data_IF_629224549836
#
_entry.id   IF_629224549836
#
_cell.length_a   1.000
_cell.length_b   1.000
_cell.length_c   1.000
_cell.angle_alpha   90.00
_cell.angle_beta   90.00
_cell.angle_gamma   90.00
#
_symmetry.space_group_name_H-M   'P 1'
#
loop_
_entity.id
_entity.type
_entity.pdbx_description
1 polymer ?
#
# COMPACT_ATOMS: atom_id res chain seq x y z
N UNK A 1 -61.45 -40.81 8.26
CA UNK A 1 -60.13 -41.44 7.16
C UNK A 1 -58.70 -40.80 7.53
N UNK A 2 -58.41 -42.25 8.11
CA UNK A 2 -57.23 -42.49 8.70
C UNK A 2 -56.34 -42.58 7.97
N UNK A 3 -55.02 -41.32 7.71
CA UNK A 3 -54.15 -41.15 6.43
C UNK A 3 -52.91 -42.09 7.12
N UNK A 4 -52.60 -43.27 6.41
CA UNK A 4 -52.03 -43.88 6.87
C UNK A 4 -50.16 -43.54 6.45
N UNK A 5 -48.76 -44.12 7.22
CA UNK A 5 -47.55 -43.49 6.76
C UNK A 5 -47.19 -43.87 5.12
N UNK A 6 -47.69 -44.73 4.70
CA UNK A 6 -47.47 -44.78 3.31
C UNK A 6 -47.80 -43.71 2.29
N UNK A 7 -48.60 -43.03 2.31
CA UNK A 7 -49.27 -42.05 1.52
C UNK A 7 -48.39 -40.80 1.70
N UNK A 8 -47.19 -40.56 2.57
CA UNK A 8 -46.79 -39.36 2.70
C UNK A 8 -44.82 -39.67 2.30
N UNK A 9 -44.60 -41.11 1.69
CA UNK A 9 -43.69 -41.32 0.93
C UNK A 9 -43.64 -41.37 -0.36
N UNK A 10 -44.52 -40.86 -1.08
CA UNK A 10 -45.34 -41.05 -2.70
C UNK A 10 -44.78 -39.32 -3.01
N UNK A 11 -44.86 -38.50 -2.42
CA UNK A 11 -44.99 -37.31 -2.55
C UNK A 11 -43.64 -36.59 -2.98
N UNK A 12 -42.61 -37.04 -2.43
CA UNK A 12 -40.76 -36.37 -2.37
C UNK A 12 -40.26 -36.77 -3.52
N UNK A 13 -40.72 -37.32 -4.33
CA UNK A 13 -39.85 -37.83 -5.39
C UNK A 13 -40.02 -36.68 -6.67
N UNK A 14 -39.28 -35.50 -7.15
CA UNK A 14 -39.33 -34.90 -8.22
C UNK A 14 -38.97 -33.21 -8.05
N UNK A 15 -38.20 -33.33 -7.24
CA UNK A 15 -37.26 -31.72 -7.38
C UNK A 15 -36.09 -31.81 -7.37
N UNK A 16 -35.79 -31.99 -8.39
CA UNK A 16 -34.52 -32.10 -9.27
C UNK A 16 -33.77 -30.85 -9.24
N UNK A 17 -32.89 -29.98 -7.78
CA UNK A 17 -32.23 -29.02 -8.07
C UNK A 17 -31.49 -29.22 -9.56
N UNK A 18 -31.76 -28.19 -10.48
CA UNK A 18 -30.94 -28.17 -11.27
C UNK A 18 -29.74 -27.04 -10.66
N UNK A 19 -28.82 -27.56 -10.76
CA UNK A 19 -27.13 -26.84 -10.53
C UNK A 19 -27.76 -25.13 -11.15
N UNK A 20 -27.93 -24.37 -10.38
CA UNK A 20 -28.24 -23.05 -11.23
C UNK A 20 -26.54 -22.81 -11.69
N UNK A 21 -26.66 -23.07 -13.00
CA UNK A 21 -25.47 -22.47 -13.77
C UNK A 21 -25.55 -20.89 -13.25
N UNK A 22 -24.42 -20.93 -12.46
CA UNK A 22 -23.92 -19.39 -12.72
C UNK A 22 -23.55 -18.55 -13.72
N UNK A 23 -24.00 -17.66 -14.16
CA UNK A 23 -23.21 -17.12 -15.43
C UNK A 23 -22.03 -17.06 -14.66
N UNK A 24 -20.98 -17.41 -15.20
CA UNK A 24 -19.86 -17.98 -15.62
C UNK A 24 -19.53 -16.36 -16.68
N UNK A 25 -18.89 -15.62 -15.92
CA UNK A 25 -18.48 -14.25 -16.79
C UNK A 25 -17.23 -14.92 -17.48
N UNK A 26 -17.64 -15.26 -18.90
CA UNK A 26 -16.60 -15.33 -19.62
C UNK A 26 -15.71 -14.37 -19.79
N UNK A 27 -14.09 -14.06 -18.95
CA UNK A 27 -13.61 -12.88 -18.81
C UNK A 27 -13.21 -12.89 -20.32
N UNK A 28 -13.26 -11.70 -21.17
CA UNK A 28 -13.09 -11.52 -22.38
C UNK A 28 -11.93 -12.14 -22.63
N UNK A 29 -11.19 -12.72 -23.69
CA UNK A 29 -10.43 -13.17 -24.32
C UNK A 29 -8.96 -12.45 -24.06
N UNK A 30 -7.93 -12.43 -23.58
CA UNK A 30 -6.71 -11.53 -23.48
C UNK A 30 -6.23 -11.42 -24.58
N UNK A 31 -6.03 -9.85 -25.26
CA UNK A 31 -5.22 -9.69 -26.30
C UNK A 31 -4.27 -10.49 -27.10
N UNK A 32 -3.99 -10.37 -27.95
CA UNK A 32 -2.41 -11.26 -27.96
C UNK A 32 -1.81 -10.18 -28.57
N UNK A 33 -1.45 -9.02 -29.20
CA UNK A 33 -0.72 -7.66 -29.24
C UNK A 33 -1.11 -6.76 -28.38
N UNK A 34 -0.10 -6.13 -27.79
CA UNK A 34 -0.14 -4.65 -27.57
C UNK A 34 0.66 -3.83 -28.01
N UNK A 35 1.05 -2.49 -27.99
CA UNK A 35 2.12 -1.60 -28.13
C UNK A 35 3.32 -1.82 -26.51
N UNK A 36 2.19 -1.83 -25.29
CA UNK A 36 2.90 -1.97 -24.33
C UNK A 36 2.04 -2.86 -23.31
N UNK A 37 2.86 -4.07 -22.90
CA UNK A 37 2.02 -5.21 -21.26
C UNK A 37 2.37 -4.26 -20.10
N UNK A 38 1.39 -4.11 -19.51
CA UNK A 38 2.01 -3.13 -17.72
C UNK A 38 1.54 -4.57 -17.10
N UNK A 39 2.36 -5.34 -15.72
CA UNK A 39 2.48 -5.61 -15.34
C UNK A 39 2.30 -5.32 -13.85
N UNK A 40 1.08 -5.88 -13.05
CA UNK A 40 0.30 -5.28 -11.92
C UNK A 40 -0.78 -3.75 -12.15
N UNK A 41 -1.64 -3.33 -11.31
CA UNK A 41 -2.97 -2.95 -11.31
C UNK A 41 -2.64 -2.05 -9.93
N UNK A 42 -1.48 -1.88 -9.46
CA UNK A 42 -1.29 -0.82 -8.39
C UNK A 42 -1.43 0.32 -9.24
N UNK A 43 -0.93 1.63 -7.88
CA UNK A 43 -1.09 2.91 -8.34
C UNK A 43 0.20 3.07 -9.76
N UNK A 44 1.29 2.45 -9.51
CA UNK A 44 2.62 2.54 -10.98
C UNK A 44 2.09 1.67 -11.99
N UNK A 45 1.20 0.92 -11.97
CA UNK A 45 0.73 0.09 -12.84
C UNK A 45 -0.39 1.13 -13.70
N UNK A 46 -1.61 1.66 -12.75
CA UNK A 46 -2.81 2.76 -13.67
C UNK A 46 -2.01 3.80 -14.10
N UNK A 47 -0.80 4.31 -13.33
CA UNK A 47 -0.59 5.60 -13.70
C UNK A 47 0.29 5.57 -15.35
N UNK A 48 1.41 4.40 -15.16
CA UNK A 48 1.87 3.82 -16.58
C UNK A 48 0.77 3.41 -17.61
N UNK A 49 -0.38 2.46 -17.13
CA UNK A 49 -1.61 2.47 -18.27
C UNK A 49 -2.30 3.89 -18.63
N UNK A 50 -2.67 4.74 -17.79
CA UNK A 50 -3.35 5.40 -18.30
C UNK A 50 -2.45 6.71 -19.31
N UNK A 51 -1.16 6.57 -18.84
CA UNK A 51 0.39 7.47 -19.47
C UNK A 51 -0.27 6.72 -21.20
N UNK A 52 0.11 5.42 -21.16
CA UNK A 52 0.14 4.91 -22.20
C UNK A 52 -0.76 5.19 -23.24
N UNK A 53 -2.41 4.85 -22.45
CA UNK A 53 -3.67 5.54 -23.21
C UNK A 53 -3.59 6.83 -23.65
N UNK A 54 -3.24 7.46 -23.27
CA UNK A 54 -3.02 8.92 -23.55
C UNK A 54 -2.08 9.46 -24.57
N UNK A 55 -1.38 8.48 -24.92
CA UNK A 55 -0.45 8.95 -25.85
C UNK A 55 -0.86 7.77 -27.07
N UNK A 56 -2.39 7.40 -26.93
CA UNK A 56 -3.17 6.57 -28.51
C UNK A 56 -2.49 5.41 -28.68
N UNK A 57 -1.80 4.42 -27.33
CA UNK A 57 -1.04 3.95 -27.74
C UNK A 57 -1.87 1.94 -27.16
N UNK A 58 -1.59 1.14 -27.74
CA UNK A 58 -2.47 -0.21 -27.14
C UNK A 58 -1.92 -0.73 -25.82
N UNK A 59 -2.25 -0.54 -25.00
CA UNK A 59 -1.93 -0.98 -23.82
C UNK A 59 -3.44 -2.01 -23.19
N UNK A 60 -2.20 -2.80 -22.32
CA UNK A 60 -3.21 -4.17 -21.78
C UNK A 60 -2.41 -4.43 -20.35
N UNK A 61 -3.12 -4.04 -19.12
CA UNK A 61 -2.62 -4.35 -17.77
C UNK A 61 -3.53 -5.59 -17.31
N UNK A 62 -2.14 -6.42 -17.01
CA UNK A 62 -2.29 -7.72 -16.57
C UNK A 62 -2.20 -7.64 -14.70
N UNK A 63 -3.28 -8.07 -14.04
CA UNK A 63 -3.04 -7.79 -12.49
C UNK A 63 -3.28 -9.24 -12.26
N UNK A 64 -2.78 -10.11 -11.13
CA UNK A 64 -2.93 -11.13 -10.47
C UNK A 64 -3.65 -11.69 -9.63
N UNK A 65 -4.75 -10.40 -8.86
CA UNK A 65 -5.54 -10.51 -7.93
C UNK A 65 -7.00 -10.32 -8.33
N UNK A 66 -7.60 -10.61 -8.25
CA UNK A 66 -9.30 -9.93 -8.36
C UNK A 66 -9.94 -8.72 -8.37
N UNK A 67 -8.79 -7.39 -8.05
CA UNK A 67 -9.10 -6.06 -7.38
C UNK A 67 -7.75 -5.30 -8.15
N UNK A 68 -8.13 -4.28 -8.60
CA UNK A 68 -7.24 -3.10 -8.80
C UNK A 68 -7.02 -2.36 -7.43
N UNK A 69 -5.59 -1.96 -7.21
CA UNK A 69 -5.15 -1.52 -6.01
C UNK A 69 -3.31 -1.36 -5.72
N UNK A 70 -2.98 -2.74 -5.37
CA UNK A 70 -2.08 -3.70 -5.21
C UNK A 70 -1.76 -3.52 -3.71
N UNK A 71 -0.89 -2.73 -2.83
CA UNK A 71 -1.18 -2.57 -1.69
C UNK A 71 -1.88 -1.13 -1.17
N UNK A 72 -2.63 -0.63 -2.40
CA UNK A 72 -3.65 0.56 -1.83
C UNK A 72 -5.61 0.17 -2.38
N UNK A 73 -5.33 -0.76 -1.20
CA UNK A 73 -7.13 -1.44 -0.92
C UNK A 73 -7.35 -0.65 -0.05
N UNK A 74 -9.13 -0.18 -0.51
CA UNK A 74 -10.41 0.00 0.43
C UNK A 74 -11.32 -1.07 0.30
N UNK A 75 -11.72 -1.64 1.77
CA UNK A 75 -12.91 -2.24 1.89
C UNK A 75 -13.83 -1.17 2.71
N UNK A 76 -14.90 -1.33 1.50
CA UNK A 76 -15.97 0.07 1.97
C UNK A 76 -17.45 -1.27 2.66
N UNK A 77 -17.25 -2.76 2.73
CA UNK A 77 -18.44 -3.44 3.32
C UNK A 77 -18.29 -3.83 4.71
N UNK A 78 -17.23 -3.80 5.22
CA UNK A 78 -16.87 -4.45 6.50
C UNK A 78 -17.19 -4.31 7.76
N UNK A 79 -17.28 -3.05 7.50
CA UNK A 79 -17.05 -1.57 8.86
C UNK A 79 -17.82 -0.46 8.29
N UNK A 80 -18.10 0.16 9.61
CA UNK A 80 -19.30 1.35 9.41
C UNK A 80 -18.74 3.15 8.52
N UNK A 81 -17.39 2.45 7.90
CA UNK A 81 -16.23 3.59 7.77
C UNK A 81 -15.69 2.55 6.49
N UNK A 82 -15.63 2.92 5.59
CA UNK A 82 -14.11 3.12 4.53
C UNK A 82 -13.06 2.42 5.45
N UNK A 83 -12.44 1.24 5.25
CA UNK A 83 -11.63 0.66 5.66
C UNK A 83 -9.86 0.52 4.79
N UNK A 84 -9.01 1.65 4.58
CA UNK A 84 -7.70 1.75 3.78
C UNK A 84 -6.98 0.29 4.01
N UNK A 85 -7.14 -0.78 3.67
CA UNK A 85 -6.07 -2.03 4.32
C UNK A 85 -4.50 -1.22 4.00
N UNK A 86 -4.15 -0.93 3.05
CA UNK A 86 -2.91 -0.29 2.92
C UNK A 86 -2.47 1.39 2.90
N UNK A 87 -1.87 1.94 1.71
CA UNK A 87 -1.76 3.05 1.69
C UNK A 87 -3.56 4.34 2.52
N UNK A 88 -3.09 5.06 3.37
CA UNK A 88 -4.06 5.97 3.77
C UNK A 88 -4.15 7.24 3.15
N UNK A 89 -2.89 7.52 2.94
CA UNK A 89 -2.52 9.20 3.20
C UNK A 89 -1.29 9.43 1.59
N UNK A 90 -1.98 10.99 1.74
CA UNK A 90 -1.52 11.56 0.40
C UNK A 90 -0.46 12.72 0.77
N UNK A 91 0.63 12.66 1.03
CA UNK A 91 1.96 13.29 1.78
C UNK A 91 2.12 14.46 1.05
N UNK A 92 2.08 15.73 1.43
CA UNK A 92 2.74 17.01 1.08
C UNK A 92 1.67 17.54 0.01
N UNK A 93 0.21 17.82 0.41
CA UNK A 93 -0.85 18.01 -0.45
C UNK A 93 -0.55 19.02 -1.56
N UNK A 94 -0.22 19.78 -1.25
CA UNK A 94 0.65 21.21 -2.50
C UNK A 94 1.07 20.54 -3.43
N UNK A 95 2.04 19.64 -3.89
CA UNK A 95 2.55 18.94 -4.75
C UNK A 95 2.62 17.62 -5.46
N UNK A 96 1.66 17.05 -4.07
CA UNK A 96 1.16 15.56 -4.86
C UNK A 96 -0.02 15.63 -5.33
N UNK A 97 0.78 14.63 -6.84
CA UNK A 97 -0.65 14.82 -7.96
C UNK A 97 -1.63 14.12 -7.83
N UNK A 98 -1.66 13.13 -6.79
CA UNK A 98 -2.88 12.44 -6.10
C UNK A 98 -4.11 13.30 -5.78
N UNK A 99 -3.57 14.48 -5.54
CA UNK A 99 -4.58 14.88 -4.37
C UNK A 99 -5.57 15.77 -5.72
N UNK A 100 -4.80 16.42 -6.87
CA UNK A 100 -5.67 16.80 -8.06
C UNK A 100 -6.45 15.63 -8.47
N UNK A 101 -6.07 14.16 -8.88
CA UNK A 101 -6.43 13.22 -9.24
C UNK A 101 -7.78 13.07 -8.51
N UNK A 102 -8.04 12.85 -7.06
CA UNK A 102 -9.13 12.99 -6.14
C UNK A 102 -9.93 13.18 -6.73
N UNK A 103 -9.52 14.81 -6.63
CA UNK A 103 -11.03 16.18 -6.73
C UNK A 103 -11.74 15.98 -7.92
N UNK A 104 -10.30 15.21 -8.84
CA UNK A 104 -10.63 15.26 -10.33
C UNK A 104 -12.00 14.09 -10.34
N UNK A 105 -11.74 12.97 -9.74
CA UNK A 105 -12.90 11.93 -9.63
C UNK A 105 -13.75 11.68 -8.77
N UNK A 106 -14.18 13.03 -7.99
CA UNK A 106 -14.88 13.42 -7.10
C UNK A 106 -15.27 13.00 -5.31
N UNK A 107 -13.90 12.64 -5.64
CA UNK A 107 -13.51 11.98 -4.32
C UNK A 107 -13.21 13.23 -3.17
N UNK A 108 -14.20 12.94 -1.86
CA UNK A 108 -13.86 14.03 -0.31
C UNK A 108 -12.60 14.03 0.16
N UNK A 109 -11.86 15.05 -0.16
CA UNK A 109 -10.48 15.05 0.42
C UNK A 109 -10.58 15.27 2.25
N UNK A 110 -10.03 14.32 3.03
CA UNK A 110 -10.14 15.25 4.63
C UNK A 110 -8.68 15.25 4.63
N UNK A 111 -8.26 16.16 5.88
CA UNK A 111 -7.01 16.47 6.58
C UNK A 111 -6.50 15.27 7.11
N UNK A 112 -5.47 15.00 7.57
CA UNK A 112 -4.96 13.82 8.26
C UNK A 112 -4.72 15.03 10.06
N UNK A 113 -5.05 13.58 10.84
CA UNK A 113 -4.85 14.02 12.41
C UNK A 113 -3.67 14.99 12.76
N UNK A 114 -4.32 16.31 13.18
CA UNK A 114 -3.15 17.18 13.44
C UNK A 114 -2.53 16.93 14.71
N UNK A 115 -2.11 16.08 15.01
CA UNK A 115 -0.83 15.59 16.66
C UNK A 115 -1.54 14.03 16.73
N UNK A 116 -0.98 13.92 17.88
CA UNK A 116 -0.75 12.75 18.44
C UNK A 116 -1.00 12.91 19.88
N UNK A 117 -1.62 12.04 20.65
CA UNK A 117 -2.13 11.91 21.78
C UNK A 117 -0.98 10.84 22.52
N UNK A 118 -0.40 11.14 23.67
CA UNK A 118 0.69 10.60 24.17
C UNK A 118 -0.22 9.70 25.31
N UNK A 119 -0.29 8.18 25.53
CA UNK A 119 -0.45 7.92 26.81
C UNK A 119 0.72 6.85 27.70
N UNK A 120 1.23 7.35 28.73
CA UNK A 120 1.84 6.75 30.01
C UNK A 120 0.76 5.69 30.50
N UNK A 121 0.68 4.32 30.48
CA UNK A 121 -0.18 3.31 31.17
C UNK A 121 -1.50 3.96 31.02
N UNK A 122 -2.38 3.89 32.07
CA UNK A 122 -3.57 4.30 32.13
C UNK A 122 -4.13 5.64 31.64
N UNK A 123 -3.23 6.46 31.71
CA UNK A 123 -3.47 8.27 31.90
C UNK A 123 -2.37 8.54 30.37
N UNK A 124 -3.01 9.97 30.26
CA UNK A 124 -2.72 10.90 29.01
C UNK A 124 -0.76 11.56 29.81
N UNK A 125 0.20 11.68 28.86
CA UNK A 125 0.60 12.36 28.76
C UNK A 125 0.71 14.05 29.43
N UNK A 126 1.79 14.56 30.24
CA UNK A 126 1.59 15.65 30.91
C UNK A 126 2.17 16.69 29.91
N UNK A 127 2.40 17.90 29.52
CA UNK A 127 2.62 18.74 28.95
C UNK A 127 4.54 18.65 29.17
N UNK A 128 5.09 18.55 29.79
CA UNK A 128 6.59 18.44 29.80
C UNK A 128 7.10 17.32 29.50
N UNK A 129 5.91 15.98 29.97
CA UNK A 129 6.02 14.16 29.21
C UNK A 129 6.05 14.30 27.48
N UNK A 130 5.55 15.30 27.07
CA UNK A 130 4.85 15.52 25.48
C UNK A 130 6.64 16.02 25.00
N UNK A 131 6.92 17.30 25.61
CA UNK A 131 7.89 18.21 25.15
C UNK A 131 9.30 17.42 25.43
N UNK A 132 9.81 16.48 26.44
CA UNK A 132 10.71 15.42 26.34
C UNK A 132 10.53 14.09 25.17
N UNK A 133 9.43 13.82 24.79
CA UNK A 133 8.71 12.94 24.20
C UNK A 133 9.07 13.75 22.51
N UNK A 134 8.97 14.94 22.47
CA UNK A 134 9.45 15.40 20.55
C UNK A 134 10.73 15.68 20.72
N UNK A 135 11.04 16.40 21.92
CA UNK A 135 12.85 16.47 22.32
C UNK A 135 13.67 15.24 21.72
N UNK A 136 13.07 14.18 22.29
CA UNK A 136 13.65 12.58 21.88
C UNK A 136 13.61 12.36 20.24
N UNK A 137 12.03 12.23 19.67
CA UNK A 137 12.14 12.64 18.15
C UNK A 137 12.70 12.93 17.40
N UNK A 138 13.19 14.58 18.00
CA UNK A 138 13.81 15.56 17.19
C UNK A 138 15.49 15.13 17.27
N UNK A 139 15.86 14.54 18.55
CA UNK A 139 16.98 14.40 18.74
C UNK A 139 17.61 13.01 17.86
N UNK A 140 16.65 12.07 17.70
CA UNK A 140 17.04 10.78 17.49
C UNK A 140 17.09 11.32 15.93
N UNK A 141 16.27 11.76 14.88
CA UNK A 141 16.47 12.28 13.26
C UNK A 141 17.40 13.13 13.04
N UNK A 142 17.72 13.90 13.68
CA UNK A 142 19.04 15.07 13.63
C UNK A 142 20.32 13.57 13.55
N UNK A 143 20.52 12.61 14.16
CA UNK A 143 21.59 11.82 14.67
C UNK A 143 21.48 10.95 13.45
N UNK A 144 20.33 10.56 13.17
CA UNK A 144 20.07 10.04 11.63
C UNK A 144 20.68 10.78 10.23
N UNK A 145 20.16 12.24 10.51
CA UNK A 145 21.00 12.84 9.30
C UNK A 145 21.77 13.23 9.16
N UNK A 146 22.99 13.90 10.78
CA UNK A 146 24.14 13.67 10.61
C UNK A 146 25.09 12.84 10.57
N UNK A 147 24.30 11.10 10.92
CA UNK A 147 24.88 10.07 10.69
C UNK A 147 25.14 10.01 8.77
N UNK A 148 23.80 9.88 8.44
CA UNK A 148 23.70 10.11 6.71
C UNK A 148 24.96 10.82 5.57
N UNK A 149 25.61 11.97 6.50
CA UNK A 149 26.41 12.85 5.70
C UNK A 149 27.89 12.12 5.73
N UNK A 150 28.03 11.49 6.67
CA UNK A 150 29.47 10.56 6.75
C UNK A 150 29.80 9.39 5.97
N UNK A 151 28.61 8.38 6.65
CA UNK A 151 28.45 7.07 5.81
C UNK A 151 27.04 6.84 5.71
N UNK A 152 26.72 5.44 4.83
CA UNK A 152 25.58 5.09 4.82
C UNK A 152 25.32 3.65 5.69
N UNK A 153 25.13 4.16 6.83
CA UNK A 153 25.25 2.95 8.48
C UNK A 153 23.54 2.77 8.31
N UNK A 154 23.56 1.88 9.16
CA UNK A 154 22.38 1.67 9.62
C UNK A 154 21.73 2.58 10.90
N UNK A 155 20.48 2.88 10.75
CA UNK A 155 19.75 3.93 11.39
C UNK A 155 20.31 3.96 12.91
N UNK A 156 20.16 2.53 13.15
CA UNK A 156 20.35 2.45 15.13
C UNK A 156 21.70 2.73 15.09
N UNK A 157 22.85 2.68 14.81
CA UNK A 157 24.10 2.59 14.74
C UNK A 157 23.99 4.38 15.33
N UNK A 158 23.27 5.11 14.74
CA UNK A 158 23.40 6.79 14.81
C UNK A 158 22.33 7.01 16.48
N UNK A 159 21.47 6.06 17.10
CA UNK A 159 20.88 6.53 18.21
C UNK A 159 21.49 7.38 19.21
N UNK A 160 21.21 7.96 19.93
CA UNK A 160 21.36 8.75 20.93
C UNK A 160 20.89 7.59 21.96
N UNK A 161 22.08 7.58 22.92
CA UNK A 161 21.68 6.44 24.19
C UNK A 161 21.00 6.74 25.45
N UNK A 162 20.51 8.18 25.26
CA UNK A 162 20.17 8.89 26.85
C UNK A 162 18.84 9.26 26.19
N UNK A 163 17.75 8.31 25.16
CA UNK A 163 16.83 8.07 25.10
C UNK A 163 15.62 8.24 25.89
N UNK A 164 16.01 6.90 27.22
CA UNK A 164 15.01 6.70 28.25
C UNK A 164 13.97 6.08 28.13
N UNK A 165 12.81 6.52 28.57
CA UNK A 165 11.87 5.87 28.43
C UNK A 165 10.67 5.73 26.81
N UNK A 166 11.32 6.92 26.48
CA UNK A 166 11.00 7.26 24.99
C UNK A 166 11.61 6.54 24.02
N UNK A 167 12.69 5.61 24.11
CA UNK A 167 13.45 4.96 23.27
C UNK A 167 12.73 3.57 22.10
N UNK A 168 12.30 3.05 22.79
CA UNK A 168 11.48 2.17 22.00
C UNK A 168 10.12 2.85 20.94
N UNK A 169 9.43 3.84 21.49
CA UNK A 169 8.54 5.03 20.92
C UNK A 169 9.12 5.03 19.71
N UNK A 170 10.59 5.76 19.95
CA UNK A 170 11.00 6.93 18.96
C UNK A 170 11.44 5.77 17.91
N UNK A 171 12.00 4.83 18.13
CA UNK A 171 12.29 3.17 17.00
C UNK A 171 11.48 2.58 16.39
N UNK A 172 10.20 2.89 16.93
CA UNK A 172 9.28 2.67 16.01
C UNK A 172 8.66 3.49 15.50
N UNK A 173 8.45 4.70 15.89
CA UNK A 173 7.81 5.74 15.04
C UNK A 173 8.88 5.94 14.02
N UNK A 174 10.18 6.01 14.01
CA UNK A 174 11.35 6.81 12.86
C UNK A 174 11.47 5.43 12.23
N UNK A 175 11.45 4.35 12.06
CA UNK A 175 11.87 2.67 11.60
C UNK A 175 10.34 2.34 11.42
N UNK A 176 10.37 1.63 12.27
CA UNK A 176 9.08 0.31 11.61
C UNK A 176 7.38 1.26 11.20
N UNK A 177 7.18 2.29 11.94
CA UNK A 177 6.30 3.10 11.34
C UNK A 177 6.26 3.51 10.26
N UNK A 178 7.71 4.18 10.33
CA UNK A 178 7.89 5.51 8.82
C UNK A 178 8.08 4.14 7.70
N UNK A 179 8.69 3.06 7.65
CA UNK A 179 9.37 2.42 6.70
C UNK A 179 8.82 0.78 6.82
N UNK A 180 8.11 0.05 7.64
CA UNK A 180 8.00 -1.12 7.75
C UNK A 180 8.91 -2.11 8.21
N UNK A 181 10.53 -1.20 8.65
CA UNK A 181 11.93 -2.01 9.17
C UNK A 181 11.67 -1.65 10.26
N UNK A 182 12.66 -2.02 11.50
CA UNK A 182 13.30 -1.67 12.70
C UNK A 182 14.79 -0.61 12.08
N UNK A 183 14.88 0.09 12.63
CA UNK A 183 16.06 1.30 12.56
C UNK A 183 17.14 0.53 12.40
N UNK A 184 17.84 -0.63 12.54
CA UNK A 184 18.74 -1.40 12.40
C UNK A 184 18.95 -2.24 10.42
N UNK A 185 17.60 -2.05 10.01
CA UNK A 185 17.74 -2.91 8.42
C UNK A 185 17.34 -1.35 7.46
N UNK A 186 17.72 -0.14 8.24
CA UNK A 186 16.96 0.76 7.40
C UNK A 186 18.14 1.60 7.42
N UNK A 187 18.74 1.84 5.72
CA UNK A 187 19.86 2.90 5.64
C UNK A 187 19.69 4.40 5.84
N UNK A 188 20.88 5.14 6.81
CA UNK A 188 20.51 6.22 6.99
C UNK A 188 20.66 7.27 6.10
N UNK A 189 21.31 7.11 4.74
CA UNK A 189 20.87 7.75 3.68
C UNK A 189 19.44 7.79 2.97
N UNK A 190 19.19 6.47 2.84
CA UNK A 190 18.01 6.02 2.19
C UNK A 190 16.88 7.26 2.86
N UNK A 191 16.76 7.05 4.44
CA UNK A 191 16.05 7.87 5.10
C UNK A 191 16.46 9.33 4.95
N UNK A 192 17.31 9.72 5.57
CA UNK A 192 17.91 11.21 5.29
C UNK A 192 17.26 11.74 3.55
N UNK A 193 17.40 10.94 3.03
CA UNK A 193 16.99 11.42 1.20
C UNK A 193 15.39 11.55 1.50
N UNK A 194 14.23 10.37 1.98
CA UNK A 194 13.40 10.48 1.92
C UNK A 194 12.44 12.00 2.18
N UNK A 195 11.37 11.99 1.60
CA UNK A 195 10.92 13.45 1.78
C UNK A 195 10.16 13.34 2.74
N UNK A 196 9.75 14.63 3.56
CA UNK A 196 9.08 15.07 4.85
C UNK A 196 7.20 14.56 4.41
N UNK A 197 6.96 13.61 5.33
CA UNK A 197 5.48 13.14 5.36
C UNK A 197 4.80 14.17 6.57
N UNK A 198 5.05 15.12 6.53
CA UNK A 198 4.25 15.99 7.91
C UNK A 198 3.26 16.39 7.65
N UNK A 199 2.53 17.07 6.33
CA UNK A 199 1.70 17.41 6.25
C UNK A 199 0.82 16.47 5.38
N UNK A 200 -0.48 15.64 5.87
CA UNK A 200 -1.24 14.48 4.98
C UNK A 200 -2.44 15.00 4.60
N UNK A 201 -3.09 13.93 3.44
CA UNK A 201 -4.59 14.29 3.26
C UNK A 201 -5.01 12.88 3.24
N UNK A 202 -6.32 12.82 2.85
CA UNK A 202 -6.63 11.67 2.92
C UNK A 202 -7.97 11.54 1.92
N UNK A 203 -8.92 10.41 1.17
CA UNK A 203 -10.50 10.42 0.84
C UNK A 203 -10.85 9.80 1.73
N UNK A 204 -12.17 10.35 2.12
CA UNK A 204 -13.19 10.06 2.90
C UNK A 204 -14.01 8.19 1.96
N UNK A 205 -13.95 8.62 0.95
CA UNK A 205 -14.29 7.45 0.83
C UNK A 205 -12.92 5.79 0.17
N UNK A 206 -12.06 6.42 0.72
CA UNK A 206 -10.36 5.27 0.68
C UNK A 206 -9.55 5.67 -0.38
N UNK A 207 -8.76 5.84 -0.39
CA UNK A 207 -7.78 6.01 -1.21
C UNK A 207 -7.50 4.47 -1.99
N UNK A 208 -7.81 3.34 -1.57
CA UNK A 208 -8.48 2.66 -2.75
C UNK A 208 -8.98 2.67 -4.04
N UNK A 209 -10.23 3.38 -3.39
CA UNK A 209 -11.38 4.04 -4.36
C UNK A 209 -10.95 4.79 -5.43
N UNK A 210 -9.87 5.71 -4.83
CA UNK A 210 -9.63 6.39 -6.04
C UNK A 210 -8.52 5.62 -7.27
N UNK A 211 -7.54 4.77 -6.48
CA UNK A 211 -6.96 4.04 -7.89
C UNK A 211 -7.78 3.03 -8.48
N UNK A 212 -8.98 2.52 -7.82
CA UNK A 212 -10.34 1.65 -8.50
C UNK A 212 -10.76 2.43 -9.90
N UNK A 213 -11.12 3.98 -9.12
CA UNK A 213 -11.92 5.10 -10.14
C UNK A 213 -11.12 5.13 -11.23
N UNK A 214 -9.73 5.60 -11.00
CA UNK A 214 -8.44 6.14 -12.20
C UNK A 214 -8.09 4.86 -13.25
N UNK A 215 -8.41 3.27 -13.02
CA UNK A 215 -8.49 2.40 -13.94
C UNK A 215 -10.01 1.94 -14.37
N UNK A 216 -10.67 2.28 -13.89
CA UNK A 216 -12.26 1.97 -14.92
C UNK A 216 -12.14 1.97 -16.08
N UNK A 217 -11.78 3.06 -16.95
CA UNK A 217 -11.78 2.79 -18.34
C UNK A 217 -10.15 2.07 -18.91
N UNK A 218 -9.18 1.54 -18.04
CA UNK A 218 -8.37 0.82 -18.98
C UNK A 218 -8.38 -0.80 -18.66
N UNK A 219 -7.91 -1.60 -20.32
CA UNK A 219 -8.09 -2.52 -20.46
C UNK A 219 -7.28 -3.68 -19.04
N UNK A 220 -7.95 -4.08 -18.64
CA UNK A 220 -7.61 -4.44 -16.84
C UNK A 220 -8.06 -6.19 -17.40
N UNK A 221 -6.97 -6.75 -17.11
CA UNK A 221 -6.78 -8.29 -17.01
C UNK A 221 -6.86 -9.08 -15.70
N UNK A 222 -7.86 -8.69 -14.88
CA UNK A 222 -8.00 -9.32 -13.05
C UNK A 222 -7.54 -10.50 -13.14
N UNK A 223 -7.30 -11.08 -11.96
CA UNK A 223 -6.81 -12.44 -11.84
C UNK A 223 -5.76 -13.70 -12.87
N UNK A 224 -5.02 -12.51 -13.42
CA UNK A 224 -4.29 -12.78 -14.34
C UNK A 224 -2.86 -12.94 -14.07
N UNK A 225 -2.24 -13.56 -13.05
CA UNK A 225 -0.66 -13.35 -12.71
C UNK A 225 0.50 -13.70 -13.50
N UNK A 226 1.07 -12.80 -14.34
CA UNK A 226 2.18 -12.86 -15.20
C UNK A 226 2.79 -14.02 -14.32
N UNK A 227 3.72 -15.71 -15.33
CA UNK A 227 4.21 -16.50 -14.70
C UNK A 227 5.60 -16.44 -15.55
N UNK A 228 5.83 -16.23 -17.02
CA UNK A 228 7.17 -15.88 -17.58
C UNK A 228 7.05 -14.94 -18.29
N UNK A 229 8.31 -14.00 -18.33
CA UNK A 229 8.17 -12.63 -19.37
C UNK A 229 9.70 -13.13 -20.21
N UNK A 230 9.06 -13.66 -21.75
CA UNK A 230 10.32 -13.81 -22.55
C UNK A 230 10.65 -12.72 -22.95
N UNK A 231 12.17 -11.70 -23.10
CA UNK A 231 12.46 -10.64 -23.08
C UNK A 231 13.54 -10.66 -24.31
N UNK A 232 13.45 -9.32 -25.04
CA UNK A 232 14.61 -9.19 -25.81
C UNK A 232 15.75 -7.71 -25.44
N UNK A 233 15.55 -7.51 -26.69
CA UNK A 233 16.07 -5.40 -27.06
C UNK A 233 14.62 -4.92 -27.26
N UNK A 234 14.09 -6.20 -28.31
CA UNK A 234 12.96 -5.75 -29.25
C UNK A 234 11.61 -5.70 -28.54
N UNK A 235 11.54 -6.88 -28.28
CA UNK A 235 10.15 -7.02 -27.96
C UNK A 235 10.23 -7.92 -26.41
N UNK A 236 8.82 -8.01 -26.02
CA UNK A 236 8.33 -8.51 -24.93
C UNK A 236 7.03 -9.81 -25.27
N UNK A 237 7.67 -11.02 -24.35
CA UNK A 237 6.16 -11.75 -24.15
C UNK A 237 5.79 -12.39 -22.79
N UNK A 238 4.92 -11.99 -22.51
CA UNK A 238 3.98 -12.94 -20.91
C UNK A 238 3.53 -13.12 -21.38
N UNK A 239 3.65 -14.52 -20.88
CA UNK A 239 3.16 -15.77 -20.33
C UNK A 239 1.99 -15.73 -18.99
N UNK A 240 0.55 -15.75 -19.79
CA UNK A 240 -0.09 -15.84 -18.23
C UNK A 240 -0.80 -17.37 -18.05
N UNK A 241 -2.09 -17.79 -17.58
CA UNK A 241 -2.70 -19.39 -17.67
C UNK A 241 -3.51 -18.79 -18.15
N UNK A 242 -3.88 -17.63 -18.67
CA UNK A 242 -4.89 -17.03 -19.96
C UNK A 242 -4.30 -16.83 -20.97
N UNK A 243 -3.34 -17.29 -21.39
CA UNK A 243 -2.39 -17.07 -22.97
C UNK A 243 -1.38 -16.24 -22.74
N UNK A 244 -0.94 -16.00 -23.99
CA UNK A 244 0.26 -15.25 -24.07
C UNK A 244 0.00 -13.54 -24.66
N UNK A 245 1.15 -12.52 -24.48
CA UNK A 245 0.08 -10.81 -24.64
C UNK A 245 2.09 -10.75 -25.48
N UNK A 246 2.24 -10.70 -26.91
CA UNK A 246 3.33 -9.63 -27.56
C UNK A 246 3.10 -8.28 -27.24
N UNK A 247 4.40 -7.80 -27.15
CA UNK A 247 4.49 -6.72 -26.57
C UNK A 247 5.95 -5.98 -27.02
N UNK A 248 6.26 -4.67 -27.80
CA UNK A 248 7.28 -3.86 -27.65
C UNK A 248 8.13 -3.68 -26.43
N UNK A 249 7.45 -3.55 -25.59
CA UNK A 249 7.66 -2.84 -24.46
C UNK A 249 6.98 -3.51 -23.23
N UNK A 250 7.62 -3.71 -22.21
CA UNK A 250 6.94 -4.20 -20.62
C UNK A 250 7.06 -2.85 -19.65
N UNK A 251 6.09 -3.05 -18.70
CA UNK A 251 6.15 -1.87 -17.57
C UNK A 251 5.87 -2.83 -16.38
N UNK A 252 6.76 -3.43 -15.30
CA UNK A 252 6.92 -4.24 -14.66
C UNK A 252 6.39 -3.67 -13.12
N UNK A 253 5.40 -3.52 -12.67
CA UNK A 253 5.31 -3.02 -11.31
C UNK A 253 5.33 -3.48 -9.83
N UNK A 254 5.66 -4.54 -9.95
CA UNK A 254 5.43 -5.95 -8.98
C UNK A 254 6.56 -4.92 -7.95
N UNK A 255 6.00 -5.47 -6.66
CA UNK A 255 6.75 -5.50 -5.61
C UNK A 255 8.78 -5.93 -5.60
N UNK A 256 9.09 -5.14 -5.15
CA UNK A 256 11.02 -5.74 -5.10
C UNK A 256 11.01 -6.88 -4.15
N UNK A 257 9.99 -7.19 -3.48
CA UNK A 257 10.18 -8.87 -2.71
C UNK A 257 9.38 -9.81 -4.05
N UNK A 258 8.63 -9.35 -4.81
CA UNK A 258 8.10 -10.43 -5.73
C UNK A 258 9.08 -10.57 -7.06
N UNK A 259 9.82 -9.20 -7.32
CA UNK A 259 11.14 -9.57 -8.31
C UNK A 259 11.95 -10.30 -7.63
N UNK A 260 11.89 -10.23 -6.38
CA UNK A 260 13.78 -11.39 -6.07
C UNK A 260 12.98 -12.53 -5.87
N UNK A 261 11.77 -12.94 -5.60
CA UNK A 261 10.99 -14.00 -4.98
C UNK A 261 11.47 -15.34 -5.90
N UNK A 262 11.76 -15.15 -7.55
CA UNK A 262 11.41 -16.07 -8.47
C UNK A 262 9.87 -16.22 -8.96
N UNK A 263 8.93 -15.39 -8.15
CA UNK A 263 7.53 -16.16 -8.52
C UNK A 263 7.23 -15.82 -10.18
N UNK A 264 7.87 -14.43 -10.58
CA UNK A 264 8.10 -14.66 -11.78
C UNK A 264 8.92 -14.89 -13.04
N UNK A 265 9.34 -15.55 -14.02
CA UNK A 265 10.32 -16.19 -14.56
C UNK A 265 11.01 -15.24 -15.84
N UNK A 266 12.03 -15.21 -15.91
CA UNK A 266 12.29 -14.08 -16.98
C UNK A 266 13.22 -15.09 -17.83
N UNK A 267 13.44 -14.71 -19.04
CA UNK A 267 14.58 -15.15 -20.40
C UNK A 267 14.31 -14.58 -21.44
N UNK A 268 15.92 -14.16 -21.20
CA UNK A 268 16.82 -14.36 -19.96
C UNK A 268 16.87 -14.21 -18.90
N UNK A 269 17.54 -13.96 -17.99
CA UNK A 269 17.40 -13.81 -16.61
C UNK A 269 17.54 -12.52 -16.55
N UNK A 270 16.81 -12.15 -15.40
CA UNK A 270 17.31 -10.58 -15.05
C UNK A 270 19.14 -10.18 -14.36
N UNK A 271 19.53 -9.13 -15.09
CA UNK A 271 20.76 -8.70 -14.82
C UNK A 271 20.84 -8.96 -13.01
N UNK A 272 21.86 -9.38 -13.29
CA UNK A 272 22.33 -9.91 -11.54
C UNK A 272 22.34 -8.61 -10.57
N UNK A 273 22.83 -7.16 -11.37
CA UNK A 273 22.87 -6.32 -10.54
C UNK A 273 21.27 -5.59 -10.31
N UNK A 274 20.17 -6.31 -11.06
CA UNK A 274 18.79 -6.08 -10.48
C UNK A 274 18.40 -7.07 -9.88
N UNK A 275 18.27 -8.01 -9.40
CA UNK A 275 17.99 -8.56 -8.75
C UNK A 275 18.72 -8.03 -7.03
N UNK A 276 19.82 -7.93 -7.35
CA UNK A 276 20.49 -7.62 -6.06
C UNK A 276 19.65 -6.61 -5.86
N UNK A 277 19.86 -5.39 -6.36
CA UNK A 277 19.04 -4.20 -5.53
C UNK A 277 17.67 -4.43 -5.57
N UNK A 278 16.91 -5.42 -6.14
CA UNK A 278 15.50 -5.89 -5.37
C UNK A 278 15.58 -6.21 -3.95
N UNK A 279 16.63 -7.16 -3.86
CA UNK A 279 16.08 -7.69 -2.92
C UNK A 279 17.14 -6.96 -1.36
N UNK A 280 18.40 -5.97 -2.02
CA UNK A 280 18.35 -5.01 -1.11
C UNK A 280 17.24 -3.74 -0.63
N UNK A 281 16.05 -3.72 -1.66
CA UNK A 281 14.86 -2.84 -1.35
C UNK A 281 14.06 -3.63 -1.03
N UNK A 282 14.14 -4.93 0.03
CA UNK A 282 13.09 -5.68 0.60
C UNK A 282 12.13 -4.65 1.29
N UNK A 283 10.98 -5.21 1.35
CA UNK A 283 9.95 -5.02 2.10
C UNK A 283 10.05 -4.85 3.53
N UNK A 284 9.38 -4.29 4.32
CA UNK A 284 9.11 -4.42 5.56
C UNK A 284 7.79 -4.77 5.86
N UNK A 285 7.56 -4.89 6.87
CA UNK A 285 6.31 -5.40 7.79
C UNK A 285 5.29 -4.11 8.46
N UNK A 286 4.16 -3.47 7.72
CA UNK A 286 3.13 -2.61 8.52
C UNK A 286 1.87 -3.73 8.15
N UNK A 287 1.20 -4.18 9.42
CA UNK A 287 -0.26 -4.67 8.81
C UNK A 287 -0.86 -3.44 9.98
N UNK A 288 -2.45 -3.94 9.35
CA UNK A 288 -3.56 -3.14 10.34
C UNK A 288 -4.23 -3.78 10.85
N UNK A 289 -5.00 -3.77 12.16
CA UNK A 289 -5.53 -4.86 12.77
C UNK A 289 -6.78 -2.97 13.31
N UNK A 290 -7.82 -3.66 12.27
CA UNK A 290 -9.26 -3.13 12.59
C UNK A 290 -10.17 -3.70 13.61
N UNK A 291 -10.75 -2.96 14.30
CA UNK A 291 -11.54 -2.91 15.01
C UNK A 291 -12.94 -2.50 14.97
N UNK A 292 -14.14 -2.92 15.03
CA UNK A 292 -15.46 -1.94 15.68
C UNK A 292 -15.48 -2.27 17.20
N UNK A 293 -15.53 -0.51 17.47
CA UNK A 293 -15.46 -0.78 18.99
C UNK A 293 -16.74 0.01 19.63
N UNK A 294 -17.67 -0.56 19.94
CA UNK A 294 -19.21 0.27 19.97
C UNK A 294 -19.32 0.58 21.35
N UNK A 295 -19.63 2.43 21.46
CA UNK A 295 -19.99 3.06 22.39
C UNK A 295 -18.38 3.63 22.89
N UNK A 296 -18.07 3.83 21.98
CA UNK A 296 -16.79 4.76 22.53
C UNK A 296 -16.02 4.55 23.75
N UNK A 297 -15.86 3.29 24.71
CA UNK A 297 -15.10 3.19 25.82
C UNK A 297 -13.65 3.74 25.80
N UNK A 298 -13.45 4.18 24.58
CA UNK A 298 -11.50 4.60 24.92
C UNK A 298 -12.04 6.18 25.14
N UNK A 299 -13.05 6.86 24.85
CA UNK A 299 -13.19 8.47 24.96
C UNK A 299 -12.18 9.27 24.20
N UNK A 300 -12.52 8.06 22.52
CA UNK A 300 -11.59 9.03 21.88
C UNK A 300 -12.43 10.25 20.89
N UNK A 301 -12.09 11.23 20.41
CA UNK A 301 -12.68 11.93 19.43
C UNK A 301 -12.14 11.49 18.17
N UNK A 302 -13.02 12.30 16.83
CA UNK A 302 -12.92 11.58 15.43
C UNK A 302 -11.53 11.62 15.30
N UNK A 303 -10.99 10.84 14.59
CA UNK A 303 -9.66 10.46 13.76
C UNK A 303 -8.98 11.12 14.91
N UNK A 304 -8.72 10.90 16.35
CA UNK A 304 -7.43 10.40 17.28
C UNK A 304 -6.35 10.02 16.68
N UNK A 305 -5.33 9.92 17.21
CA UNK A 305 -4.22 9.38 16.51
C UNK A 305 -3.63 9.15 18.42
N UNK A 306 -3.33 8.00 18.51
CA UNK A 306 -2.44 7.33 19.92
C UNK A 306 -1.75 7.02 19.57
N UNK A 307 -0.75 7.04 20.65
CA UNK A 307 0.84 6.51 20.70
C UNK A 307 0.68 6.17 22.18
N UNK A 308 1.50 5.01 22.88
CA UNK A 308 2.03 5.01 23.90
C UNK A 308 3.69 5.12 24.04
N UNK A 309 4.13 5.62 25.66
CA UNK A 309 5.24 5.82 26.09
C UNK A 309 5.75 4.19 26.36
N UNK A 310 6.85 4.04 25.36
CA UNK A 310 7.66 2.52 25.22
C UNK A 310 8.93 2.72 25.40
N UNK A 311 9.31 1.54 26.01
CA UNK A 311 11.02 1.63 26.18
C UNK A 311 11.57 0.76 25.13
N UNK A 312 10.45 -0.34 24.54
CA UNK A 312 10.87 -1.11 23.95
C UNK A 312 9.86 -0.87 22.20
N UNK A 313 10.36 -1.37 21.09
CA UNK A 313 9.83 -0.74 20.06
C UNK A 313 8.72 -2.12 19.50
N UNK A 314 8.45 -2.63 20.44
CA UNK A 314 7.72 -3.77 20.50
C UNK A 314 6.00 -2.89 20.73
N UNK A 315 5.50 -1.63 19.81
CA UNK A 315 4.14 -1.44 20.24
C UNK A 315 3.36 -1.49 18.82
N UNK A 316 2.42 -0.16 19.08
CA UNK A 316 1.66 -0.41 18.00
C UNK A 316 1.07 1.38 17.88
N UNK A 317 -0.18 1.70 16.83
CA UNK A 317 -0.05 2.94 16.86
C UNK A 317 -1.83 3.04 16.61
N UNK A 318 -2.28 3.76 17.36
CA UNK A 318 -3.91 3.72 16.88
C UNK A 318 -4.52 4.74 16.38
N UNK A 319 -5.21 4.70 15.88
CA UNK A 319 -6.23 5.52 14.89
C UNK A 319 -7.80 5.34 15.32
N UNK A 320 -8.20 5.87 15.97
CA UNK A 320 -9.36 6.11 17.12
C UNK A 320 -10.78 6.99 15.92
N UNK A 321 -11.93 6.34 16.36
CA UNK A 321 -13.19 6.86 15.75
C UNK A 321 -13.10 7.21 13.87
N UNK A 322 -12.34 6.74 13.48
CA UNK A 322 -12.14 6.92 11.86
C UNK A 322 -13.50 7.63 11.24
N UNK A 323 -13.46 9.09 10.72
CA UNK A 323 -14.29 9.73 9.88
C UNK A 323 -15.53 10.26 10.97
N UNK A 324 -15.08 9.56 12.36
CA UNK A 324 -16.62 9.54 13.40
C UNK A 324 -16.96 8.82 13.65
N UNK A 325 -17.01 7.35 13.00
CA UNK A 325 -17.79 6.10 13.00
C UNK A 325 -16.83 5.42 14.32
N UNK A 326 -17.31 3.65 14.26
CA UNK A 326 -16.95 3.06 15.53
C UNK A 326 -15.51 2.58 15.17
N UNK A 327 -15.40 2.60 13.93
CA UNK A 327 -13.87 1.79 13.70
C UNK A 327 -12.81 2.37 13.57
N UNK A 328 -11.61 1.67 14.61
CA UNK A 328 -10.49 2.21 15.47
C UNK A 328 -9.57 1.38 14.28
N UNK A 329 -8.31 1.71 14.16
CA UNK A 329 -7.13 0.65 13.51
C UNK A 329 -6.20 0.83 14.53
N UNK A 330 -5.28 -0.47 14.68
CA UNK A 330 -4.21 -0.28 15.46
C UNK A 330 -3.24 -1.18 14.31
N UNK A 331 -2.10 -0.16 14.37
CA UNK A 331 -1.35 -0.15 13.55
C UNK A 331 0.42 -0.89 13.58
N UNK A 332 0.44 -2.29 13.22
CA UNK A 332 1.81 -2.31 13.71
C UNK A 332 2.88 -3.12 12.36
N UNK A 333 4.22 -2.73 13.34
CA UNK A 333 5.26 -2.99 12.04
C UNK A 333 6.61 -3.48 12.67
N UNK A 334 7.59 -3.20 11.49
CA UNK A 334 8.63 -3.81 11.59
C UNK A 334 8.81 -5.48 12.28
N UNK A 335 9.44 -6.00 12.50
CA UNK A 335 9.88 -6.95 13.06
C UNK A 335 8.98 -7.53 13.72
N UNK A 336 8.40 -6.91 14.71
CA UNK A 336 7.47 -7.53 15.85
C UNK A 336 6.11 -7.02 14.98
N UNK A 337 5.92 -6.70 13.94
CA UNK A 337 4.75 -6.75 13.27
C UNK A 337 4.45 -8.06 12.51
N UNK A 338 5.38 -7.99 12.08
CA UNK A 338 5.86 -9.47 11.01
C UNK A 338 5.81 -10.74 11.94
N UNK A 339 6.48 -10.77 13.34
CA UNK A 339 6.75 -12.05 14.54
C UNK A 339 4.90 -12.18 14.24
N UNK A 340 4.05 -11.04 14.53
CA UNK A 340 2.60 -10.84 14.99
C UNK A 340 1.61 -11.69 13.75
N UNK A 341 1.79 -10.72 12.82
CA UNK A 341 1.11 -11.50 11.67
C UNK A 341 1.25 -12.46 11.27
N UNK A 342 2.46 -13.39 11.35
CA UNK A 342 2.66 -14.96 11.07
C UNK A 342 2.08 -15.44 12.08
N UNK A 343 1.53 -15.16 13.02
CA UNK A 343 0.70 -16.21 13.93
C UNK A 343 -0.93 -16.23 13.38
N UNK A 344 -1.27 -14.73 12.82
CA UNK A 344 -2.62 -15.23 11.88
C UNK A 344 -3.35 -14.09 12.60
N UNK A 345 -4.43 -13.49 11.77
CA UNK A 345 -5.43 -12.76 12.02
C UNK A 345 -5.85 -12.66 14.07
N UNK A 346 -6.19 -13.80 14.57
CA UNK A 346 -6.68 -14.26 15.95
C UNK A 346 -5.83 -13.94 16.54
N UNK A 347 -4.47 -13.48 16.18
CA UNK A 347 -3.17 -13.45 16.87
C UNK A 347 -2.94 -11.98 17.18
N UNK A 348 -3.46 -11.38 15.58
CA UNK A 348 -3.15 -9.47 15.78
C UNK A 348 -4.79 -9.04 16.73
N UNK A 349 -5.95 -9.50 16.29
CA UNK A 349 -7.02 -9.22 17.14
C UNK A 349 -6.56 -9.56 18.53
N UNK A 350 -6.10 -10.49 19.37
CA UNK A 350 -5.77 -10.60 20.73
C UNK A 350 -5.16 -9.90 21.20
N UNK A 351 -3.42 -9.43 20.18
CA UNK A 351 -2.92 -8.42 20.61
C UNK A 351 -3.57 -7.03 21.44
N UNK A 352 -4.19 -6.61 20.11
CA UNK A 352 -4.73 -5.38 19.70
C UNK A 352 -5.37 -4.95 20.79
N UNK A 353 -6.50 -6.05 21.31
CA UNK A 353 -7.78 -5.81 22.48
C UNK A 353 -6.94 -5.86 24.25
N UNK A 354 -5.83 -6.53 23.97
CA UNK A 354 -4.33 -6.60 25.27
C UNK A 354 -3.87 -5.47 25.26
N UNK A 355 -3.66 -4.72 24.36
CA UNK A 355 -2.92 -3.61 24.13
C UNK A 355 -3.78 -2.12 24.86
N UNK A 356 -4.94 -2.57 24.28
CA UNK A 356 -6.09 -1.47 24.07
C UNK A 356 -7.07 -1.42 26.01
N UNK A 357 -6.74 -2.68 26.53
CA UNK A 357 -6.97 -3.30 27.73
C UNK A 357 -5.76 -2.54 28.47
N UNK A 358 -4.94 -2.82 28.36
CA UNK A 358 -3.23 -2.18 29.29
C UNK A 358 -3.66 -0.84 29.35
N UNK A 359 -3.69 0.10 28.08
CA UNK A 359 -4.00 1.50 28.27
C UNK A 359 -5.66 2.20 28.82
N UNK A 360 -6.41 1.21 28.51
CA UNK A 360 -7.72 1.85 28.27
C UNK A 360 -8.33 1.16 29.97
N UNK A 361 -8.26 0.07 30.10
CA UNK A 361 -9.11 -0.84 31.45
C UNK A 361 -9.69 -1.94 30.52
N UNK A 362 -10.38 -3.15 31.14
CA UNK A 362 -10.84 -4.42 30.54
C UNK A 362 -12.09 -3.82 29.87
N UNK A 363 -12.67 -3.17 30.04
CA UNK A 363 -14.51 -2.89 29.09
C UNK A 363 -13.90 -3.29 28.15
N UNK A 364 -12.69 -2.64 27.77
CA UNK A 364 -12.70 -2.43 25.81
C UNK A 364 -12.92 -4.10 25.04
N UNK A 365 -12.40 -5.20 25.87
CA UNK A 365 -12.76 -6.22 25.27
C UNK A 365 -14.33 -6.74 24.79
N UNK A 366 -15.16 -6.18 25.95
CA UNK A 366 -16.56 -6.11 25.67
C UNK A 366 -16.74 -5.18 24.35
N UNK A 367 -16.55 -4.42 24.43
CA UNK A 367 -17.05 -3.20 23.39
C UNK A 367 -16.53 -3.77 22.03
N UNK A 368 -15.61 -4.61 21.85
CA UNK A 368 -14.78 -4.82 20.71
C UNK A 368 -16.15 -5.97 20.04
N UNK A 369 -16.77 -5.73 18.57
CA UNK A 369 -17.78 -6.13 17.68
C UNK A 369 -17.23 -7.19 17.00
N UNK A 370 -16.52 -6.54 15.96
CA UNK A 370 -15.38 -6.79 15.17
C UNK A 370 -14.30 -6.64 15.00
N UNK A 371 -13.53 -7.65 14.49
CA UNK A 371 -12.28 -7.76 13.81
C UNK A 371 -11.65 -8.42 12.59
N UNK A 372 -10.37 -7.19 12.06
CA UNK A 372 -10.47 -7.93 10.82
C UNK A 372 -8.73 -7.49 10.51
N UNK A 373 -7.66 -7.99 9.98
CA UNK A 373 -6.24 -7.72 9.92
C UNK A 373 -5.86 -8.14 8.73
N UNK A 374 -4.94 -6.81 8.18
CA UNK A 374 -3.84 -7.40 6.93
C UNK A 374 -2.57 -8.44 7.34
N UNK A 375 -2.56 -8.94 6.28
CA UNK A 375 -1.28 -9.84 6.66
C UNK A 375 -0.43 -10.06 4.93
N UNK A 376 0.10 -8.72 4.81
CA UNK A 376 1.09 -7.92 3.48
C UNK A 376 2.25 -8.66 3.18
N UNK A 377 3.00 -9.31 4.38
CA UNK A 377 3.97 -10.12 4.49
C UNK A 377 3.20 -11.87 3.72
N UNK A 378 2.14 -11.96 4.30
CA UNK A 378 1.46 -13.55 3.29
C UNK A 378 0.71 -13.19 2.09
N UNK A 379 0.40 -12.04 1.53
CA UNK A 379 0.01 -11.99 0.26
C UNK A 379 1.34 -12.72 -0.76
N UNK A 380 0.88 -13.31 -1.68
CA UNK A 380 1.91 -14.42 -2.51
C UNK A 380 2.24 -12.99 -3.74
N UNK A 381 1.24 -12.49 -4.20
CA UNK A 381 1.59 -11.10 -4.69
C UNK A 381 2.26 -9.95 -4.75
N UNK A 382 2.17 -9.88 -3.07
CA UNK A 382 2.89 -7.98 -2.79
C UNK A 382 4.42 -8.58 -1.72
N UNK A 383 4.44 -9.93 -0.47
CA UNK A 383 5.82 -10.28 0.50
C UNK A 383 5.55 -9.24 0.92
N UNK A 384 4.39 -8.33 1.48
CA UNK A 384 5.74 -6.71 2.35
C UNK A 384 4.47 -5.80 2.19
N UNK A 385 4.98 -4.50 3.01
CA UNK A 385 4.54 -3.52 3.10
C UNK A 385 5.23 -2.43 2.34
N UNK A 386 6.02 -1.72 2.62
CA UNK A 386 6.69 -1.06 1.97
C UNK A 386 8.19 -1.24 1.67
N UNK A 387 8.38 -0.39 1.04
CA UNK A 387 10.43 -0.87 0.27
C UNK A 387 11.62 0.00 1.34
N UNK A 388 12.21 -0.25 1.99
CA UNK A 388 13.18 0.48 2.65
C UNK A 388 14.55 0.04 2.34
N UNK A 389 16.07 0.82 1.81
CA UNK A 389 17.20 -0.02 1.10
C UNK A 389 17.96 -0.44 3.00
N UNK A 390 18.56 -1.31 2.95
CA UNK A 390 19.48 -1.99 3.64
C UNK A 390 20.26 -1.25 3.80
N UNK A 391 21.36 -0.79 4.81
CA UNK A 391 22.52 -0.33 5.64
C UNK A 391 23.46 -0.10 4.03
N UNK A 392 23.95 0.99 3.43
CA UNK A 392 24.65 0.77 2.22
C UNK A 392 24.54 0.63 0.81
N UNK A 393 23.13 0.33 0.86
CA UNK A 393 22.11 0.29 -0.46
C UNK A 393 21.06 1.11 -0.86
N UNK A 394 21.38 2.52 -0.58
CA UNK A 394 20.40 3.56 -1.11
C UNK A 394 20.72 3.96 -3.22
N UNK A 395 21.80 3.52 -3.07
CA UNK A 395 21.64 3.49 -4.76
C UNK A 395 21.06 2.39 -5.43
N UNK A 396 20.48 1.37 -5.33
CA UNK A 396 19.44 0.11 -5.53
C UNK A 396 17.81 0.82 -5.72
N UNK A 397 17.67 2.08 -5.24
CA UNK A 397 16.79 2.96 -6.13
C UNK A 397 16.93 3.15 -7.74
N UNK A 398 17.95 3.60 -7.84
CA UNK A 398 18.65 4.15 -9.29
C UNK A 398 18.45 2.65 -10.19
N UNK A 399 19.27 1.81 -9.63
CA UNK A 399 19.82 0.58 -10.59
C UNK A 399 18.14 -0.07 -10.97
N UNK A 400 17.31 0.39 -10.28
CA UNK A 400 15.53 -0.32 -10.52
C UNK A 400 15.08 0.50 -11.28
N UNK A 401 15.15 1.56 -11.28
CA UNK A 401 14.85 2.55 -12.00
C UNK A 401 15.51 2.99 -13.68
N UNK A 402 16.67 1.72 -13.79
CA UNK A 402 17.06 2.36 -15.14
C UNK A 402 16.18 0.62 -16.10
N UNK A 403 16.70 1.36 -17.41
CA UNK A 403 15.40 0.78 -18.20
C UNK A 403 16.26 -1.09 -18.55
N UNK A 404 15.97 -2.50 -19.03
CA UNK A 404 16.46 -4.08 -18.80
C UNK A 404 16.18 -4.23 -20.19
N UNK A 405 16.44 -3.93 -21.47
CA UNK A 405 16.43 -4.10 -22.81
C UNK A 405 14.85 -2.99 -23.16
N UNK A 406 13.71 -3.77 -23.68
CA UNK A 406 12.22 -3.32 -23.36
C UNK A 406 11.82 -3.44 -22.38
N UNK A 407 12.20 -3.65 -20.76
CA UNK A 407 11.63 -3.64 -19.83
C UNK A 407 12.32 -2.21 -19.13
N UNK A 408 10.91 -2.03 -18.15
CA UNK A 408 11.04 -0.60 -17.70
C UNK A 408 10.26 -1.19 -15.83
N UNK A 409 10.86 -1.26 -14.88
CA UNK A 409 10.77 -1.58 -13.52
C UNK A 409 10.14 0.08 -12.90
N UNK A 410 8.96 -0.19 -12.51
CA UNK A 410 7.94 1.13 -11.76
C UNK A 410 7.33 0.86 -10.33
N UNK A 411 7.26 1.25 -9.41
CA UNK A 411 6.62 1.19 -8.34
C UNK A 411 7.32 1.80 -7.08
N UNK A 412 6.65 2.31 -6.06
CA UNK A 412 7.85 3.00 -5.00
C UNK A 412 8.88 2.90 -4.68
N UNK A 413 9.50 1.24 -4.65
CA UNK A 413 10.81 1.15 -4.81
C UNK A 413 11.44 1.60 -5.61
N UNK A 414 11.28 1.84 -7.36
CA UNK A 414 12.11 2.63 -7.86
C UNK A 414 12.08 4.54 -7.57
N UNK A 415 11.40 4.58 -6.64
CA UNK A 415 11.90 6.32 -6.55
C UNK A 415 12.67 6.85 -5.55
N UNK A 416 13.22 7.83 -5.83
CA UNK A 416 14.85 7.75 -4.83
C UNK A 416 14.54 8.55 -3.44
N UNK A 417 13.32 9.43 -3.97
CA UNK A 417 12.72 10.74 -1.85
C UNK A 417 11.42 10.12 -2.22
N UNK A 418 10.48 9.51 -2.76
CA UNK A 418 8.97 9.25 -2.43
C UNK A 418 8.95 7.65 -2.52
N UNK A 419 10.13 7.31 -2.32
CA UNK A 419 9.66 5.93 -1.82
C UNK A 419 8.86 5.39 -0.30
N UNK A 420 7.97 4.19 -0.43
CA UNK A 420 7.00 3.75 -0.04
C UNK A 420 5.60 4.69 0.21
N UNK A 421 5.56 5.66 -0.81
CA UNK A 421 4.49 5.76 -1.06
C UNK A 421 3.43 6.09 -2.42
N UNK A 422 2.19 6.40 -2.39
CA UNK A 422 1.68 6.26 -3.41
C UNK A 422 1.54 7.43 -4.47
N UNK A 423 2.52 8.35 -4.46
CA UNK A 423 2.71 9.17 -5.50
C UNK A 423 4.32 9.18 -5.72
N UNK A 424 4.91 8.79 -4.79
CA UNK A 424 6.19 7.90 -5.83
C UNK A 424 5.88 6.68 -6.23
N UNK A 425 4.95 5.84 -6.16
CA UNK A 425 4.52 5.06 -7.06
C UNK A 425 4.18 5.14 -8.77
N UNK A 426 2.88 6.79 -8.62
CA UNK A 426 2.31 7.27 -9.55
C UNK A 426 3.06 7.48 -10.40
N UNK A 427 4.28 8.42 -10.19
CA UNK A 427 5.39 9.09 -10.64
C UNK A 427 6.36 7.98 -11.39
N UNK A 428 6.37 6.82 -10.61
CA UNK A 428 7.39 6.42 -11.76
C UNK A 428 6.75 5.25 -12.10
N UNK A 429 5.59 5.44 -12.08
CA UNK A 429 4.63 4.68 -13.41
C UNK A 429 4.95 5.56 -14.67
N UNK A 430 4.69 7.10 -14.77
CA UNK A 430 4.41 7.91 -15.73
C UNK A 430 5.71 7.94 -16.52
N UNK A 431 7.19 7.74 -15.37
CA UNK A 431 8.57 8.09 -16.07
C UNK A 431 8.21 6.37 -16.68
N UNK A 432 8.41 5.74 -16.06
CA UNK A 432 8.34 4.26 -16.80
C UNK A 432 7.39 4.34 -18.09
N UNK A 433 6.38 4.65 -18.38
CA UNK A 433 5.86 5.10 -19.37
C UNK A 433 6.15 5.67 -20.42
N UNK A 434 6.56 6.68 -19.77
CA UNK A 434 7.53 7.78 -21.04
C UNK A 434 8.56 7.09 -21.59
N UNK A 435 9.48 6.28 -20.71
CA UNK A 435 11.09 5.69 -21.89
C UNK A 435 10.47 4.70 -22.41
N UNK A 436 9.26 3.90 -21.80
CA UNK A 436 8.56 2.90 -23.06
C UNK A 436 8.36 3.81 -24.04
N UNK A 437 7.65 5.07 -24.26
CA UNK A 437 7.12 5.41 -24.79
C UNK A 437 7.51 6.02 -25.95
N UNK A 438 8.97 6.63 -25.25
CA UNK A 438 10.44 7.13 -26.49
C UNK A 438 11.00 6.20 -26.61
N UNK A 439 11.20 4.95 -26.48
CA UNK A 439 11.62 3.75 -27.09
C UNK A 439 10.75 2.91 -28.42
N UNK A 440 9.46 3.32 -27.88
CA UNK A 440 8.60 2.54 -29.02
C UNK A 440 8.51 3.83 -30.41
N UNK A 441 8.97 4.83 -29.92
CA UNK A 441 9.01 5.96 -31.04
C UNK A 441 7.64 6.79 -31.14
N UNK A 442 6.87 6.33 -30.04
CA UNK A 442 5.76 6.96 -30.32
C UNK A 442 5.31 8.36 -29.36
N UNK A 443 6.06 8.82 -28.74
CA UNK A 443 6.66 10.20 -28.36
C UNK A 443 8.33 10.47 -28.47
N UNK A 444 8.53 12.08 -29.23
CA UNK A 444 9.74 12.52 -29.38
C UNK A 444 10.60 13.18 -27.61
N UNK A 445 11.40 12.94 -27.94
CA UNK A 445 12.11 14.11 -26.47
C UNK A 445 11.70 15.57 -26.74
N UNK A 446 11.22 15.92 -24.86
CA UNK A 446 10.90 17.63 -25.22
C UNK A 446 9.42 17.64 -25.29
N UNK A 447 8.11 16.51 -25.51
CA UNK A 447 7.10 16.31 -25.54
C UNK A 447 6.62 16.74 -24.34
N UNK A 448 5.64 17.68 -24.07
CA UNK A 448 5.21 18.45 -22.90
C UNK A 448 4.35 17.51 -21.98
N UNK A 449 4.48 16.54 -20.84
CA UNK A 449 3.26 15.83 -20.42
C UNK A 449 1.94 16.66 -20.58
N UNK A 450 1.08 15.45 -20.91
CA UNK A 450 -0.49 16.11 -20.56
C UNK A 450 -0.96 16.86 -19.78
N UNK A 451 -1.43 18.13 -20.00
CA UNK A 451 -2.05 18.27 -19.05
C UNK A 451 -2.94 17.83 -19.01
N UNK A 452 -3.50 17.56 -17.45
CA UNK A 452 -4.95 17.14 -17.45
C UNK A 452 -6.08 18.15 -17.69
N UNK A 453 -7.08 17.73 -18.23
CA UNK A 453 -8.08 18.80 -18.94
C UNK A 453 -8.83 19.31 -17.68
N UNK A 454 -9.16 20.20 -17.42
CA UNK A 454 -9.73 21.40 -16.51
C UNK A 454 -10.94 20.79 -16.41
N UNK A 455 -11.52 20.63 -15.01
CA UNK A 455 -13.38 19.97 -15.31
C UNK A 455 -13.76 20.98 -15.35
N UNK A 456 -14.92 20.55 -16.37
CA UNK A 456 -15.85 22.28 -16.28
C UNK A 456 -16.29 22.26 -15.56
N UNK A 457 -16.28 23.31 -15.64
CA UNK A 457 -17.33 23.91 -14.18
C UNK A 457 -19.27 23.55 -14.35
N UNK A 458 -19.55 22.85 -13.17
CA UNK A 458 -20.75 22.13 -13.27
C UNK A 458 -21.86 23.55 -13.26
N UNK A 459 -22.19 23.67 -14.36
CA UNK A 459 -23.60 25.01 -14.32
C UNK A 459 -24.04 24.74 -13.54
N UNK A 460 -24.15 25.55 -12.57
CA UNK A 460 -25.36 26.02 -11.53
C UNK A 460 -26.73 25.94 -12.12
N UNK A 461 -27.28 24.60 -12.14
CA UNK A 461 -29.23 25.11 -12.20
C UNK A 461 -29.55 26.06 -11.13
N UNK A 462 -30.01 26.78 -11.52
CA UNK A 462 -30.97 28.26 -10.91
C UNK A 462 -32.11 27.87 -11.08
N UNK A 463 -33.07 27.70 -9.64
CA UNK A 463 -33.69 26.99 -10.01
C UNK A 463 -35.05 28.24 -9.82
N UNK A 464 -35.75 28.46 -10.40
CA UNK A 464 -36.83 29.35 -10.28
C UNK A 464 -38.26 28.33 -9.86
#
# INVERSE_FOLDING_TARGET
MTITRRDFLSASAGLALAPALGDRVVAAPLPREADIVVIGAGAAGIAAARRVAAANRKVIVVEATGQVGGRCQTDTSSFDAPFDRGARWMHNPETNPMVRLARAAGLDIVTAPAGQKIRIGRRYARPGETEEFLAALVRTNRAIDEASRKADIACAAALPKDLGDWAGTAEFLLGASFSGKDLKDVSAVDKARAQDRNAAIGCRQGLGTLIAKLGEQLPLALSTPAQRILWSNREVMVETQAGKIAARAAIITVSSNVLASGNIRFAPELPKRALDAAAKLGLGSYDRIALQIAGNPLGLSRDDVIIEQSSSPRTALLYGNIGGSSLCTIDVAGSFGRELSAQGEKAMAAFAVEWLTKLYGSEVGAAVKKTSATRWNASPFVLGAMSAAAPGAQLSRRVLSEPIGCMYLAGEATHETLWGTIDGAWESGERAADAALRRIGAIRDGTPEPTVPAAKPRRRRTAH
#
